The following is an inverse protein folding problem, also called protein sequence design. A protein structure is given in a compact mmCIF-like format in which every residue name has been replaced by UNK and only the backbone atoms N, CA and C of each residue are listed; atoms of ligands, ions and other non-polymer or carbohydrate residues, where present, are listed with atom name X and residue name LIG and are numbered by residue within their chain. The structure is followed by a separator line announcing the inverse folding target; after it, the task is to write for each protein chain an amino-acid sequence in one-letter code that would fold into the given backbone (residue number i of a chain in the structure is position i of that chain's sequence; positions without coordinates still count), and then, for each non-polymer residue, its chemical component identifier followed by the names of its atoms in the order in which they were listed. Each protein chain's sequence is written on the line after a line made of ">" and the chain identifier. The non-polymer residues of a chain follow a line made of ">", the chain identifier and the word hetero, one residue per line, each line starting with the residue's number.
data_IF_814598434357
#
_entry.id   IF_814598434357
#
_cell.length_a   1.000
_cell.length_b   1.000
_cell.length_c   1.000
_cell.angle_alpha   90.00
_cell.angle_beta   90.00
_cell.angle_gamma   90.00
#
_symmetry.space_group_name_H-M   'P 1'
#
loop_
_entity.id
_entity.type
_entity.pdbx_description
1 polymer ?
#
# COMPACT_ATOMS: atom_id res chain seq x y z
N UNK A 1 -40.15 21.73 -45.33
CA UNK A 1 -39.70 21.22 -43.91
C UNK A 1 -38.91 19.90 -43.35
N UNK A 2 -39.57 18.80 -43.98
CA UNK A 2 -38.53 17.77 -44.05
C UNK A 2 -37.15 17.60 -44.09
N UNK A 3 -36.30 18.38 -45.16
CA UNK A 3 -35.08 18.68 -45.38
C UNK A 3 -33.88 19.09 -44.34
N UNK A 4 -34.84 20.22 -43.72
CA UNK A 4 -33.86 21.00 -42.74
C UNK A 4 -33.87 20.64 -41.58
N UNK A 5 -34.74 19.57 -41.16
CA UNK A 5 -34.79 18.70 -40.00
C UNK A 5 -33.66 17.73 -40.59
N UNK A 6 -33.75 16.60 -41.34
CA UNK A 6 -32.55 15.69 -41.71
C UNK A 6 -31.15 16.65 -41.44
N UNK A 7 -31.14 17.57 -42.32
CA UNK A 7 -29.36 18.27 -41.50
C UNK A 7 -29.00 18.84 -40.56
N UNK A 8 -29.91 19.01 -39.72
CA UNK A 8 -29.98 19.15 -38.17
C UNK A 8 -29.64 17.92 -37.54
N UNK A 9 -30.50 16.79 -37.96
CA UNK A 9 -30.12 15.72 -37.05
C UNK A 9 -28.83 15.35 -37.99
N UNK A 10 -28.15 15.32 -38.85
CA UNK A 10 -26.98 14.76 -39.46
C UNK A 10 -25.76 15.45 -38.80
N UNK A 11 -26.16 16.95 -38.52
CA UNK A 11 -25.26 17.48 -38.04
C UNK A 11 -24.59 17.86 -36.59
N UNK A 12 -26.14 16.93 -35.56
CA UNK A 12 -25.78 16.16 -34.57
C UNK A 12 -24.83 15.18 -34.12
N UNK A 13 -25.10 14.81 -35.16
CA UNK A 13 -24.33 12.64 -35.27
C UNK A 13 -23.00 13.32 -35.47
N UNK A 14 -22.64 13.80 -36.32
CA UNK A 14 -21.32 14.34 -36.08
C UNK A 14 -20.35 14.53 -34.96
N UNK A 15 -21.48 15.55 -34.75
CA UNK A 15 -20.85 16.10 -33.32
C UNK A 15 -20.34 15.04 -31.98
N UNK A 16 -21.75 14.35 -32.16
CA UNK A 16 -21.56 13.01 -31.04
C UNK A 16 -20.33 12.66 -31.34
N UNK A 17 -19.83 12.02 -32.29
CA UNK A 17 -19.19 10.57 -33.16
C UNK A 17 -17.26 11.20 -32.67
N UNK A 18 -17.23 12.89 -32.55
CA UNK A 18 -16.07 13.18 -32.40
C UNK A 18 -15.15 13.86 -30.64
N UNK A 19 -15.93 13.15 -29.73
CA UNK A 19 -15.34 13.07 -28.29
C UNK A 19 -14.95 11.74 -27.98
N UNK A 20 -13.98 11.13 -28.65
CA UNK A 20 -12.99 9.78 -28.46
C UNK A 20 -12.38 10.79 -27.29
N UNK A 21 -12.68 9.87 -26.06
CA UNK A 21 -11.68 10.25 -24.93
C UNK A 21 -10.46 10.25 -25.51
N UNK A 22 -9.44 10.77 -25.10
CA UNK A 22 -7.48 10.64 -25.36
C UNK A 22 -7.51 8.89 -24.47
N UNK A 23 -6.70 8.63 -24.74
CA UNK A 23 -6.15 7.80 -23.52
C UNK A 23 -4.94 7.96 -22.86
N UNK A 24 -5.41 8.00 -21.86
CA UNK A 24 -3.99 8.67 -21.33
C UNK A 24 -3.74 7.94 -20.43
N UNK A 25 -2.28 7.89 -20.85
CA UNK A 25 -1.36 6.40 -20.50
C UNK A 25 -0.38 7.53 -19.11
N UNK A 26 -0.43 6.56 -18.13
CA UNK A 26 0.11 7.25 -16.98
C UNK A 26 1.50 5.98 -16.78
N UNK A 27 2.41 6.42 -17.23
CA UNK A 27 3.63 5.60 -16.42
C UNK A 27 4.01 5.24 -15.15
N UNK A 28 4.01 4.91 -14.57
CA UNK A 28 4.19 4.75 -12.97
C UNK A 28 5.59 4.31 -13.39
N UNK A 29 6.31 5.11 -11.69
CA UNK A 29 8.09 4.83 -11.69
C UNK A 29 7.89 3.14 -11.00
N UNK A 30 8.72 2.69 -11.54
CA UNK A 30 9.07 1.47 -10.61
C UNK A 30 9.61 1.75 -9.48
N UNK A 31 8.92 1.48 -8.21
CA UNK A 31 8.96 1.73 -6.96
C UNK A 31 9.57 -0.18 -6.39
N UNK A 32 10.58 0.37 -5.75
CA UNK A 32 11.28 -0.68 -4.90
C UNK A 32 10.90 -0.97 -3.72
N UNK A 33 9.78 -1.63 -3.67
CA UNK A 33 8.71 -1.76 -2.36
C UNK A 33 9.68 -3.28 -1.46
N UNK A 34 10.26 -2.65 -0.43
CA UNK A 34 11.32 -2.93 0.27
C UNK A 34 11.18 -2.60 1.57
N UNK A 35 11.43 -3.33 2.83
CA UNK A 35 11.83 -3.01 3.79
C UNK A 35 13.28 -2.80 4.44
N UNK A 36 13.46 -2.21 4.99
CA UNK A 36 14.84 -1.84 5.46
C UNK A 36 15.82 -3.75 5.95
N UNK A 37 16.89 -3.46 4.93
CA UNK A 37 17.51 -5.14 5.58
C UNK A 37 17.73 -4.75 7.08
N UNK A 38 17.70 -6.12 7.48
CA UNK A 38 17.78 -6.65 9.47
C UNK A 38 17.34 -7.67 9.12
N UNK A 39 17.47 -8.51 9.96
CA UNK A 39 16.99 -9.81 10.96
C UNK A 39 15.99 -9.92 10.38
N UNK A 40 14.80 -10.95 10.13
CA UNK A 40 13.72 -10.58 10.31
C UNK A 40 13.09 -10.00 9.01
N UNK A 41 13.88 -9.27 8.03
CA UNK A 41 13.48 -8.37 6.79
C UNK A 41 12.28 -9.33 6.15
N UNK A 42 12.95 -10.48 5.29
CA UNK A 42 11.90 -11.19 4.77
C UNK A 42 11.29 -11.48 4.98
N UNK A 43 10.88 -12.28 6.76
CA UNK A 43 9.75 -12.74 6.97
C UNK A 43 8.63 -11.58 7.36
N UNK A 44 8.92 -10.51 7.80
CA UNK A 44 8.44 -9.01 7.86
C UNK A 44 7.63 -8.47 5.93
N UNK A 45 8.36 -8.69 5.28
CA UNK A 45 8.11 -8.13 4.12
C UNK A 45 6.97 -9.69 3.29
N UNK A 46 7.36 -10.71 3.43
CA UNK A 46 6.52 -11.84 3.09
C UNK A 46 5.28 -11.85 4.04
N UNK A 47 4.69 -11.38 5.04
CA UNK A 47 3.81 -11.16 6.05
C UNK A 47 3.14 -9.66 5.82
N UNK A 48 3.73 -8.18 5.69
CA UNK A 48 3.68 -7.27 5.92
C UNK A 48 2.85 -6.08 4.26
N UNK A 49 3.59 -6.67 3.37
CA UNK A 49 3.50 -6.34 2.48
C UNK A 49 2.48 -7.01 1.77
N UNK A 50 1.29 -7.62 1.97
CA UNK A 50 0.18 -8.75 1.31
C UNK A 50 -0.69 -7.54 0.96
N UNK A 51 -0.96 -6.45 2.33
CA UNK A 51 -1.87 -5.47 2.70
C UNK A 51 -1.68 -4.29 2.20
N UNK A 52 -0.51 -4.02 2.37
CA UNK A 52 -0.15 -2.47 1.91
C UNK A 52 1.27 -2.16 1.77
N UNK A 53 1.31 -1.29 1.19
CA UNK A 53 3.03 -0.73 1.40
C UNK A 53 3.68 -0.50 2.50
N UNK A 54 5.55 -0.99 2.04
CA UNK A 54 6.04 -0.36 3.12
C UNK A 54 6.18 0.85 3.99
N UNK A 55 5.56 1.69 3.47
CA UNK A 55 5.49 3.17 3.84
C UNK A 55 4.85 3.31 5.10
N UNK A 56 3.61 2.55 5.22
CA UNK A 56 3.21 2.12 6.70
C UNK A 56 3.86 1.80 7.75
N UNK A 57 4.86 1.13 7.48
CA UNK A 57 5.59 0.98 8.39
C UNK A 57 6.85 1.96 8.54
N UNK A 58 7.69 2.10 7.34
CA UNK A 58 8.84 2.79 7.34
C UNK A 58 8.44 4.39 7.99
N UNK A 59 7.57 5.09 7.73
CA UNK A 59 7.07 6.23 7.89
C UNK A 59 6.81 6.50 9.31
N UNK A 60 6.53 5.65 10.15
CA UNK A 60 6.62 5.48 12.00
C UNK A 60 7.37 6.29 12.21
N UNK A 61 6.99 7.09 13.41
CA UNK A 61 7.94 7.74 13.88
C UNK A 61 8.66 6.14 15.17
N UNK A 62 9.55 6.10 15.29
CA UNK A 62 10.50 5.12 16.21
C UNK A 62 9.44 5.31 17.23
N UNK A 63 8.91 3.61 17.29
CA UNK A 63 8.26 3.50 18.59
C UNK A 63 8.85 2.07 19.30
N UNK A 64 8.48 2.34 21.06
CA UNK A 64 8.75 1.41 21.89
C UNK A 64 8.54 -0.50 21.29
N UNK A 65 9.04 -1.52 21.69
CA UNK A 65 8.67 -2.79 21.30
C UNK A 65 7.38 -2.81 21.37
N UNK A 66 6.65 -2.28 22.49
CA UNK A 66 5.25 -2.50 23.06
C UNK A 66 4.11 -2.00 22.20
N UNK A 67 4.57 -0.89 21.36
CA UNK A 67 3.92 -0.70 20.02
C UNK A 67 4.26 -1.43 19.04
N UNK A 68 5.01 -2.14 18.89
CA UNK A 68 5.10 -3.21 17.73
C UNK A 68 4.40 -4.72 17.43
N UNK A 69 4.30 -5.19 18.83
CA UNK A 69 3.61 -5.95 19.40
C UNK A 69 1.79 -6.18 19.25
N UNK A 70 1.61 -4.55 19.74
CA UNK A 70 0.12 -4.14 19.66
C UNK A 70 -0.17 -3.99 18.54
N UNK A 71 0.70 -3.92 17.41
CA UNK A 71 0.25 -3.53 16.05
C UNK A 71 0.30 -4.87 15.30
N UNK A 72 1.18 -5.33 15.83
CA UNK A 72 1.14 -7.28 14.54
C UNK A 72 0.38 -7.93 15.26
N UNK A 73 -0.77 -7.93 16.67
CA UNK A 73 -1.54 -8.34 17.21
C UNK A 73 -3.11 -7.59 16.54
N UNK A 74 -2.99 -6.21 16.12
CA UNK A 74 -4.41 -5.75 15.66
C UNK A 74 -4.14 -5.79 14.01
N UNK A 75 -2.98 -6.76 13.24
CA UNK A 75 -3.04 -6.66 12.18
C UNK A 75 -4.00 -8.40 11.90
N UNK A 76 -3.09 -8.91 12.95
CA UNK A 76 -3.84 -10.43 13.12
C UNK A 76 -5.33 -10.83 13.06
N UNK A 77 -5.65 -9.53 14.56
CA UNK A 77 -6.63 -10.28 14.92
C UNK A 77 -8.27 -9.22 14.53
N UNK A 78 -7.91 -7.99 13.65
CA UNK A 78 -8.91 -7.29 13.35
C UNK A 78 -8.46 -7.11 12.01
N UNK A 79 -7.53 -7.13 11.35
CA UNK A 79 -7.64 -7.04 9.79
C UNK A 79 -7.48 -8.28 9.10
N UNK A 80 -7.07 -9.33 10.12
CA UNK A 80 -7.02 -10.85 9.35
C UNK A 80 -5.86 -11.16 8.78
N UNK A 81 -4.36 -10.51 8.70
CA UNK A 81 -3.21 -10.70 8.74
C UNK A 81 -3.02 -12.49 8.37
N UNK A 82 -2.79 -13.19 7.78
CA UNK A 82 -2.24 -14.47 7.85
C UNK A 82 -1.10 -14.57 8.08
N UNK A 83 -0.98 -14.13 8.95
CA UNK A 83 0.44 -14.60 9.93
C UNK A 83 0.60 -15.60 11.17
N UNK A 84 1.34 -16.78 11.02
CA UNK A 84 1.60 -17.63 11.45
C UNK A 84 1.84 -17.23 13.03
N UNK A 85 1.52 -17.89 13.67
CA UNK A 85 1.53 -17.01 15.98
C UNK A 85 2.89 -17.86 16.13
N UNK A 86 3.50 -18.43 15.30
CA UNK A 86 4.97 -18.97 15.49
C UNK A 86 6.32 -17.59 15.06
N UNK A 87 5.96 -16.88 14.43
CA UNK A 87 6.47 -15.66 13.29
C UNK A 87 6.15 -14.73 14.44
N UNK A 88 4.81 -14.31 15.04
CA UNK A 88 5.15 -12.89 15.54
C UNK A 88 6.63 -12.74 16.16
N UNK A 89 6.89 -13.65 17.17
CA UNK A 89 8.40 -13.20 17.68
C UNK A 89 9.24 -12.53 17.29
N UNK A 90 9.37 -13.23 16.06
CA UNK A 90 10.44 -12.74 14.86
C UNK A 90 10.35 -11.62 14.27
N UNK A 91 9.00 -11.14 13.62
CA UNK A 91 8.30 -10.24 13.38
C UNK A 91 8.24 -9.30 14.67
N UNK A 92 8.00 -9.32 15.54
CA UNK A 92 7.96 -8.01 16.42
C UNK A 92 9.74 -7.60 16.66
N UNK A 93 10.77 -8.87 16.77
CA UNK A 93 12.06 -8.56 17.27
C UNK A 93 12.90 -7.63 16.18
N UNK A 94 12.26 -7.63 14.54
CA UNK A 94 12.83 -7.26 13.35
C UNK A 94 11.94 -5.54 13.46
N UNK A 95 10.68 -5.13 13.94
CA UNK A 95 9.85 -4.49 13.57
C UNK A 95 10.92 -3.43 14.75
N UNK A 96 10.79 -3.82 15.82
CA UNK A 96 11.71 -3.03 17.41
C UNK A 96 13.20 -2.62 17.18
N UNK A 97 13.82 -3.86 16.30
CA UNK A 97 15.29 -3.29 15.87
C UNK A 97 15.28 -1.91 15.03
N UNK A 98 14.17 -2.86 13.91
CA UNK A 98 14.93 -1.56 13.00
C UNK A 98 14.14 -0.19 12.62
N UNK A 99 12.55 -0.17 13.25
CA UNK A 99 12.04 0.30 13.17
C UNK A 99 11.56 1.40 14.82
N UNK A 100 11.87 0.43 15.53
CA UNK A 100 11.71 1.08 16.89
C UNK A 100 13.04 2.08 17.52
N UNK A 101 12.23 2.73 19.06
CA UNK A 101 13.55 3.13 19.30
C UNK A 101 14.69 2.61 20.10
N UNK A 102 15.88 3.09 20.60
CA UNK A 102 16.53 1.67 21.09
C UNK A 102 16.16 2.15 22.01
N UNK A 103 16.57 0.65 22.44
CA UNK A 103 15.96 0.34 24.09
C UNK A 103 16.93 1.35 25.07
N UNK A 104 16.51 2.21 25.81
CA UNK A 104 17.04 2.75 26.41
C UNK A 104 18.00 1.95 27.74
N UNK A 105 19.63 1.99 27.09
CA UNK A 105 20.44 1.18 28.18
C UNK A 105 19.82 0.87 29.73
N UNK A 106 19.49 0.07 29.96
CA UNK A 106 18.96 -0.49 31.54
C UNK A 106 20.11 -0.34 32.25
N UNK A 107 20.53 0.88 33.39
CA UNK A 107 21.37 1.24 34.00
C UNK A 107 21.91 0.29 35.01
#
# INVERSE_FOLDING_TARGET
>A
MKTRTSLILAALAIIVTGAIAAEVTITLPAEKVTLRPGKGAELAQANCLICHSPDYIQTQPPMPRKFWEAEVKKMREKYGAPTPEETVPALVDYLAATYGVPDAKKP
#
